data_IF_045463256526
#
_entry.id   IF_045463256526
#
_cell.length_a   1.000
_cell.length_b   1.000
_cell.length_c   1.000
_cell.angle_alpha   90.00
_cell.angle_beta   90.00
_cell.angle_gamma   90.00
#
_symmetry.space_group_name_H-M   'P 1'
#
loop_
_entity.id
_entity.type
_entity.pdbx_description
1 polymer ?
#
# COMPACT_ATOMS: atom_id res chain seq x y z
N UNK A 1 -3.17 14.20 -25.29
CA UNK A 1 -4.55 13.43 -24.55
C UNK A 1 -3.78 13.52 -22.98
N UNK A 2 -3.60 14.04 -22.35
CA UNK A 2 -3.77 14.63 -20.32
C UNK A 2 -3.90 13.03 -20.33
N UNK A 3 -2.44 12.21 -19.93
CA UNK A 3 -2.92 11.01 -19.33
C UNK A 3 -3.34 11.20 -17.81
N UNK A 4 -5.16 10.89 -18.10
CA UNK A 4 -5.51 11.44 -16.34
C UNK A 4 -4.97 9.86 -15.66
N UNK A 5 -3.98 10.20 -14.70
CA UNK A 5 -3.41 9.56 -13.76
C UNK A 5 -4.63 9.07 -12.88
N UNK A 6 -4.93 8.08 -13.57
CA UNK A 6 -5.92 6.98 -12.16
C UNK A 6 -5.02 7.27 -10.80
N UNK A 7 -5.94 7.75 -9.79
CA UNK A 7 -5.11 7.87 -8.62
C UNK A 7 -5.71 7.07 -7.61
N UNK A 8 -5.56 6.21 -6.55
CA UNK A 8 -5.94 5.10 -5.74
C UNK A 8 -6.25 5.78 -4.15
N UNK A 9 -7.19 5.73 -3.33
CA UNK A 9 -7.42 6.32 -2.40
C UNK A 9 -6.24 5.40 -1.34
N UNK A 10 -6.11 6.09 0.08
CA UNK A 10 -5.15 5.47 0.92
C UNK A 10 -5.87 6.16 2.32
N UNK A 11 -5.88 5.39 3.15
CA UNK A 11 -6.51 5.41 4.46
C UNK A 11 -5.26 6.54 5.57
N UNK A 12 -6.09 7.57 5.24
CA UNK A 12 -4.70 8.61 6.38
C UNK A 12 -5.61 9.30 7.46
N UNK A 13 -5.34 9.73 8.37
CA UNK A 13 -6.12 11.05 9.48
C UNK A 13 -6.18 11.80 8.57
N UNK A 14 -7.98 12.13 8.04
CA UNK A 14 -7.59 13.41 6.87
C UNK A 14 -7.83 14.18 7.67
N UNK A 15 -7.58 15.61 7.36
CA UNK A 15 -8.22 16.80 7.06
C UNK A 15 -9.72 16.89 6.73
N UNK A 16 -11.10 17.36 7.75
CA UNK A 16 -12.53 17.25 7.60
C UNK A 16 -12.45 17.89 5.99
N UNK A 17 -12.94 16.48 5.36
CA UNK A 17 -13.46 16.61 3.88
C UNK A 17 -12.25 16.15 2.95
N UNK A 18 -10.86 16.11 3.35
CA UNK A 18 -10.36 15.62 2.47
C UNK A 18 -9.91 13.96 2.08
N UNK A 19 -9.29 13.51 0.93
CA UNK A 19 -9.26 11.87 0.91
C UNK A 19 -8.03 11.95 0.23
N UNK A 20 -6.81 11.70 0.78
CA UNK A 20 -5.52 11.34 0.52
C UNK A 20 -5.64 10.00 -0.82
N UNK A 21 -4.70 10.54 -1.68
CA UNK A 21 -4.74 9.72 -2.59
C UNK A 21 -3.50 9.69 -3.75
N UNK A 22 -2.74 8.40 -4.09
CA UNK A 22 -1.54 7.69 -4.78
C UNK A 22 -1.78 7.56 -6.18
N UNK A 23 -1.11 7.30 -6.70
CA UNK A 23 -0.67 7.07 -8.40
C UNK A 23 -0.95 5.84 -7.95
N UNK A 24 -1.42 5.15 -9.44
CA UNK A 24 -2.53 3.96 -9.06
C UNK A 24 -0.75 2.90 -9.41
N UNK A 25 0.17 3.35 -9.98
CA UNK A 25 1.19 2.87 -10.38
C UNK A 25 1.64 2.02 -8.78
N UNK A 26 2.21 3.13 -7.82
CA UNK A 26 2.17 3.11 -6.46
C UNK A 26 1.44 2.16 -5.65
N UNK A 27 0.25 2.18 -5.95
CA UNK A 27 -0.67 1.15 -5.54
C UNK A 27 -0.50 0.00 -5.71
N UNK A 28 -0.25 -0.51 -7.12
CA UNK A 28 -0.24 -1.79 -7.59
C UNK A 28 1.37 -2.21 -7.21
N UNK A 29 2.11 -1.56 -7.12
CA UNK A 29 3.82 -1.73 -6.38
C UNK A 29 3.02 -2.18 -5.33
N UNK A 30 2.36 -1.53 -4.23
CA UNK A 30 2.16 -1.90 -2.65
C UNK A 30 1.10 -3.68 -2.73
N UNK A 31 0.62 -3.27 -3.90
CA UNK A 31 -0.46 -4.52 -3.87
C UNK A 31 0.34 -5.90 -4.16
N UNK A 32 1.26 -5.96 -5.21
CA UNK A 32 2.38 -6.45 -5.68
C UNK A 32 2.32 -7.17 -4.68
N UNK A 33 3.87 -6.81 -3.67
CA UNK A 33 4.30 -7.47 -2.03
C UNK A 33 2.95 -7.83 -1.34
N UNK A 34 1.62 -6.96 -0.90
CA UNK A 34 0.74 -7.62 -0.03
C UNK A 34 0.48 -8.76 -0.46
N UNK A 35 0.32 -9.03 -1.93
CA UNK A 35 -0.33 -10.30 -3.02
C UNK A 35 0.45 -11.21 -2.36
N UNK A 36 2.08 -11.38 -2.53
CA UNK A 36 2.83 -12.20 -2.05
C UNK A 36 2.97 -12.59 -0.81
N UNK A 37 3.05 -11.59 0.28
CA UNK A 37 2.66 -11.33 1.53
C UNK A 37 1.64 -12.43 1.88
N UNK A 38 0.33 -12.14 1.91
CA UNK A 38 -0.69 -12.32 2.84
C UNK A 38 -1.66 -13.30 1.48
N UNK A 39 -2.06 -12.58 0.50
CA UNK A 39 -2.96 -13.07 -0.32
C UNK A 39 -3.59 -11.79 -1.31
N UNK A 40 -3.97 -12.50 -2.85
CA UNK A 40 -4.56 -11.33 -3.37
C UNK A 40 -6.11 -10.89 -3.06
N UNK A 41 -5.97 -9.81 -2.95
CA UNK A 41 -7.53 -9.67 -2.84
C UNK A 41 -7.78 -8.45 -3.89
N UNK A 42 -9.32 -8.92 -4.40
CA UNK A 42 -9.50 -8.27 -5.75
C UNK A 42 -9.97 -6.80 -5.56
N UNK A 43 -10.71 -6.53 -4.65
CA UNK A 43 -11.41 -5.45 -4.22
C UNK A 43 -10.39 -3.82 -4.14
N UNK A 44 -9.22 -4.28 -3.33
CA UNK A 44 -8.02 -3.65 -3.56
C UNK A 44 -7.54 -2.78 -4.79
N UNK A 45 -7.72 -3.31 -6.08
CA UNK A 45 -7.90 -2.83 -7.39
C UNK A 45 -8.77 -2.36 -8.23
N UNK A 46 -9.84 -3.11 -7.72
CA UNK A 46 -11.46 -2.66 -8.22
C UNK A 46 -12.13 -1.07 -7.80
N UNK A 47 -11.64 -0.95 -6.23
CA UNK A 47 -11.83 0.44 -5.71
C UNK A 47 -12.89 0.25 -4.62
N UNK A 48 -13.67 -1.32 -4.23
CA UNK A 48 -14.48 -1.40 -3.29
C UNK A 48 -13.62 -1.31 -2.08
N UNK A 49 -12.43 -1.40 -1.56
CA UNK A 49 -11.85 -1.52 -0.70
C UNK A 49 -12.42 0.01 0.30
N UNK A 50 -12.38 -0.14 1.47
CA UNK A 50 -12.69 0.69 2.54
C UNK A 50 -11.65 1.76 2.72
N UNK A 51 -10.96 2.59 1.26
CA UNK A 51 -9.80 4.04 1.65
C UNK A 51 -8.66 2.81 1.23
N UNK A 52 -8.54 1.89 0.46
CA UNK A 52 -7.15 1.44 0.00
C UNK A 52 -6.35 1.44 1.39
N UNK A 53 -4.80 0.75 1.10
CA UNK A 53 -3.69 0.47 2.01
C UNK A 53 -3.76 1.85 3.03
N UNK A 54 -3.75 1.55 4.42
CA UNK A 54 -3.10 2.84 5.06
C UNK A 54 -1.43 3.14 4.80
N UNK A 55 -1.42 4.32 5.99
CA UNK A 55 0.41 5.01 5.14
C UNK A 55 1.09 4.29 5.66
N UNK A 56 0.86 3.42 7.04
CA UNK A 56 2.09 2.77 7.38
C UNK A 56 2.44 1.50 6.61
N UNK A 57 1.04 0.86 5.74
CA UNK A 57 1.16 -0.30 4.97
C UNK A 57 2.19 -0.12 3.86
N UNK A 58 1.24 1.39 3.17
CA UNK A 58 2.04 1.56 1.53
C UNK A 58 3.69 1.76 2.17
N UNK A 59 3.96 2.52 3.50
CA UNK A 59 5.59 2.57 3.59
C UNK A 59 6.14 0.97 3.45
N UNK A 60 5.68 0.05 4.33
CA UNK A 60 6.34 -0.90 4.49
C UNK A 60 6.06 -1.83 3.03
N UNK A 61 4.87 -1.76 2.52
CA UNK A 61 5.32 -2.90 1.28
C UNK A 61 6.32 -2.08 0.54
N UNK A 62 5.90 -0.48 0.46
CA UNK A 62 7.13 -0.12 -0.94
C UNK A 62 8.60 -0.12 -0.54
N UNK A 63 9.11 -0.43 1.13
CA UNK A 63 9.78 -0.52 1.93
C UNK A 63 10.73 -2.16 1.35
N UNK A 64 9.62 -3.05 1.59
CA UNK A 64 9.97 -4.32 1.22
C UNK A 64 10.06 -5.19 -0.14
N UNK A 65 9.46 -3.83 -0.98
CA UNK A 65 9.88 -4.08 -2.18
C UNK A 65 11.53 -3.72 -2.96
N UNK A 66 11.89 -2.96 -2.04
CA UNK A 66 13.47 -2.74 -2.25
C UNK A 66 14.38 -4.06 -1.97
N UNK A 67 13.94 -5.20 -1.68
CA UNK A 67 14.68 -6.11 -1.00
C UNK A 67 14.38 -7.32 -2.30
N UNK A 68 14.92 -8.81 -2.01
CA UNK A 68 14.74 -9.86 -3.37
C UNK A 68 13.81 -9.90 -2.79
N UNK A 69 12.55 -10.88 -3.26
CA UNK A 69 11.22 -11.40 -3.48
C UNK A 69 10.87 -12.20 -2.41
N UNK A 70 11.91 -12.99 -1.56
CA UNK A 70 12.07 -14.27 -1.11
C UNK A 70 12.18 -13.71 0.36
N UNK A 71 12.67 -11.95 0.76
CA UNK A 71 12.75 -11.19 1.83
C UNK A 71 11.64 -10.96 2.11
N UNK A 72 10.50 -10.36 1.51
CA UNK A 72 9.36 -9.67 1.64
C UNK A 72 8.56 -9.78 2.63
N UNK A 73 7.91 -10.97 3.18
CA UNK A 73 7.83 -11.58 3.70
C UNK A 73 7.99 -11.21 5.20
N UNK A 74 9.17 -11.27 5.35
CA UNK A 74 10.41 -10.72 6.73
C UNK A 74 10.49 -9.10 7.12
N UNK A 75 10.87 -8.65 5.56
CA UNK A 75 10.81 -6.88 5.54
C UNK A 75 9.48 -6.35 5.80
N UNK A 76 8.40 -6.91 5.70
CA UNK A 76 6.87 -6.55 5.50
C UNK A 76 6.74 -6.59 7.35
N UNK A 77 7.03 -7.78 7.85
CA UNK A 77 7.01 -7.78 9.69
C UNK A 77 7.67 -7.19 10.02
N UNK A 78 9.23 -6.76 9.92
CA UNK A 78 10.03 -5.79 10.24
C UNK A 78 9.59 -4.90 10.31
N UNK A 79 8.63 -4.01 9.13
CA UNK A 79 8.35 -2.49 9.07
C UNK A 79 7.01 -2.32 9.81
N UNK A 80 5.95 -3.19 9.86
CA UNK A 80 4.76 -3.30 10.66
C UNK A 80 5.17 -3.52 12.01
N UNK A 81 6.31 -4.49 12.31
CA UNK A 81 6.24 -4.54 13.58
C UNK A 81 7.21 -3.66 14.67
N UNK A 82 7.93 -2.51 13.70
CA UNK A 82 9.03 -1.86 14.25
C UNK A 82 8.21 -0.83 15.13
N UNK A 83 6.56 -0.42 15.17
CA UNK A 83 6.50 0.65 16.74
C UNK A 83 6.12 -0.22 17.51
N UNK A 84 6.93 -0.96 18.11
CA UNK A 84 6.80 -1.51 19.07
C UNK A 84 7.75 -1.65 20.05
N UNK A 85 9.04 -1.25 19.35
CA UNK A 85 10.47 -0.85 19.69
C UNK A 85 11.14 0.77 19.42
N UNK A 86 9.64 1.75 19.75
CA UNK A 86 10.34 2.99 19.73
C UNK A 86 9.64 3.28 21.03
#
# INVERSE_FOLDING_TARGET
>A
MQNEKSSKPVQSVPRRNERSRIAESVHMAAYEVYSHVFQPQQALVEGECRGGFGVGELIAYLYARGFPKPEWKMRVHEALNGHTNL
#
